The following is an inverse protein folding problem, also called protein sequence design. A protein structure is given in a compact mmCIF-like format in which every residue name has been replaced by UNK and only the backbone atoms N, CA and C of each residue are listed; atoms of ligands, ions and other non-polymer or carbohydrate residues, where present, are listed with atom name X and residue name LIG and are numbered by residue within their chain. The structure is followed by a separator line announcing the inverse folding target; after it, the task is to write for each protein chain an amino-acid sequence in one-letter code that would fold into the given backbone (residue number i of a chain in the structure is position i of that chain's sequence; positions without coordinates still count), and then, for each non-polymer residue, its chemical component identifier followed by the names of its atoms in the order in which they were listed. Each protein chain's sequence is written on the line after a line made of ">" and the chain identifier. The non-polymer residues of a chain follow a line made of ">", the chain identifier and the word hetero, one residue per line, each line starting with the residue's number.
data_IF_808679901017
#
_entry.id   IF_808679901017
#
_cell.length_a   1.000
_cell.length_b   1.000
_cell.length_c   1.000
_cell.angle_alpha   90.00
_cell.angle_beta   90.00
_cell.angle_gamma   90.00
#
_symmetry.space_group_name_H-M   'P 1'
#
loop_
_entity.id
_entity.type
_entity.pdbx_description
1 polymer ?
#
# COMPACT_ATOMS: atom_id res chain seq x y z
N UNK A 1 32.00 -11.86 -19.28
CA UNK A 1 31.50 -11.03 -19.42
C UNK A 1 30.17 -11.34 -20.51
N UNK A 2 29.66 -11.33 -21.24
CA UNK A 2 28.45 -12.22 -22.28
C UNK A 2 27.27 -12.58 -21.53
N UNK A 3 27.70 -13.64 -20.06
CA UNK A 3 26.85 -14.47 -19.26
C UNK A 3 26.90 -13.11 -18.63
N UNK A 4 27.52 -12.10 -17.62
CA UNK A 4 27.12 -10.91 -16.37
C UNK A 4 26.04 -10.32 -17.52
N UNK A 5 26.03 -9.62 -18.67
CA UNK A 5 25.43 -8.88 -19.10
C UNK A 5 24.29 -9.29 -19.49
N UNK A 6 23.90 -10.74 -20.12
CA UNK A 6 22.85 -11.28 -20.04
C UNK A 6 21.90 -11.58 -18.81
N UNK A 7 22.55 -11.85 -17.92
CA UNK A 7 22.32 -11.82 -16.43
C UNK A 7 21.32 -10.61 -16.16
N UNK A 8 22.25 -9.38 -16.19
CA UNK A 8 22.44 -8.08 -15.89
C UNK A 8 21.16 -7.34 -16.35
N UNK A 9 20.63 -7.70 -17.87
CA UNK A 9 19.86 -7.38 -18.71
C UNK A 9 18.35 -8.39 -18.50
N UNK A 10 18.64 -9.43 -18.07
CA UNK A 10 17.23 -10.50 -16.78
C UNK A 10 16.82 -10.05 -16.13
N UNK A 11 17.42 -9.27 -15.40
CA UNK A 11 17.90 -9.16 -13.71
C UNK A 11 17.66 -7.56 -13.22
N UNK A 12 17.79 -6.74 -14.64
CA UNK A 12 17.87 -5.16 -14.21
C UNK A 12 17.21 -4.88 -13.03
N UNK A 13 16.14 -4.49 -12.95
CA UNK A 13 15.07 -4.80 -11.84
C UNK A 13 15.57 -5.48 -10.32
N UNK A 14 16.05 -6.55 -10.07
CA UNK A 14 16.93 -7.00 -8.88
C UNK A 14 18.35 -6.23 -8.68
N UNK A 15 19.16 -5.63 -10.06
CA UNK A 15 20.16 -4.96 -9.61
C UNK A 15 19.60 -3.91 -9.08
N UNK A 16 18.43 -3.03 -9.87
CA UNK A 16 17.70 -1.65 -9.08
C UNK A 16 17.59 -1.94 -7.37
N UNK A 17 16.87 -3.28 -7.15
CA UNK A 17 16.51 -3.47 -6.02
C UNK A 17 17.49 -3.35 -5.07
N UNK A 18 18.83 -4.51 -5.36
CA UNK A 18 19.88 -4.48 -4.80
C UNK A 18 20.81 -3.28 -4.75
N UNK A 19 20.50 -2.38 -5.49
CA UNK A 19 21.62 -0.51 -5.22
C UNK A 19 20.63 0.04 -4.23
N UNK A 20 19.29 -0.42 -4.53
CA UNK A 20 18.06 0.61 -3.31
C UNK A 20 18.55 -0.29 -1.83
N UNK A 21 18.59 -1.58 -1.76
CA UNK A 21 18.99 -1.92 -0.97
C UNK A 21 20.99 -1.89 0.02
N UNK A 22 21.36 -1.82 -0.55
CA UNK A 22 22.73 -1.47 -0.30
C UNK A 22 23.30 -0.36 -0.02
N UNK A 23 22.27 1.02 -0.79
CA UNK A 23 21.95 2.17 -0.50
C UNK A 23 21.56 2.62 0.96
N UNK A 24 20.34 1.95 1.33
CA UNK A 24 19.60 1.95 2.21
C UNK A 24 20.36 1.45 3.55
N UNK A 25 21.08 0.26 3.53
CA UNK A 25 22.12 -0.03 4.40
C UNK A 25 23.39 0.95 4.66
N UNK A 26 23.75 1.35 3.61
CA UNK A 26 24.72 2.18 3.42
C UNK A 26 24.43 3.41 4.52
N UNK A 27 22.91 4.02 4.68
CA UNK A 27 22.89 4.94 5.33
C UNK A 27 22.59 4.55 6.55
N UNK A 28 22.07 3.43 6.86
CA UNK A 28 22.16 3.00 8.08
C UNK A 28 22.95 2.97 8.91
N UNK A 29 24.49 2.68 8.47
CA UNK A 29 25.50 2.33 8.62
C UNK A 29 26.05 3.83 8.98
N UNK A 30 25.72 4.91 8.43
CA UNK A 30 26.32 5.85 8.16
C UNK A 30 25.74 6.74 9.62
N UNK A 31 24.24 6.55 9.49
CA UNK A 31 23.50 6.96 10.68
C UNK A 31 23.97 6.41 11.76
N UNK A 32 24.34 5.24 12.06
CA UNK A 32 24.38 4.79 13.28
C UNK A 32 26.16 5.28 13.35
N UNK A 33 26.90 5.44 12.52
CA UNK A 33 28.38 5.51 12.56
C UNK A 33 28.32 7.41 13.05
N UNK A 34 27.18 8.01 12.67
CA UNK A 34 27.32 9.82 13.03
C UNK A 34 26.35 9.75 14.06
N UNK A 35 27.02 9.11 15.41
CA UNK A 35 25.90 8.93 16.16
C UNK A 35 25.82 10.54 17.16
N UNK A 36 26.56 11.74 16.89
CA UNK A 36 26.42 12.91 17.67
C UNK A 36 25.25 13.51 17.12
N UNK A 37 24.49 12.45 16.44
CA UNK A 37 22.98 13.25 15.55
C UNK A 37 22.76 14.43 15.04
N UNK A 38 23.91 15.19 14.73
CA UNK A 38 23.78 16.74 14.67
C UNK A 38 23.31 17.20 13.21
N UNK A 39 22.80 15.74 12.50
CA UNK A 39 22.82 15.85 11.17
C UNK A 39 21.15 14.83 11.11
N UNK A 40 20.29 14.78 11.91
CA UNK A 40 19.11 14.05 12.21
C UNK A 40 17.94 15.07 10.69
N UNK A 41 17.84 16.42 10.40
CA UNK A 41 17.79 16.82 9.27
C UNK A 41 17.58 16.64 8.21
N UNK A 42 19.05 15.89 7.91
CA UNK A 42 19.88 15.56 6.84
C UNK A 42 19.41 14.13 6.22
N UNK A 43 18.97 13.35 7.46
CA UNK A 43 18.23 12.18 7.20
C UNK A 43 17.14 11.90 7.13
N UNK A 44 16.41 12.30 7.60
CA UNK A 44 14.67 12.85 7.08
C UNK A 44 14.62 13.10 5.38
N UNK A 45 15.43 14.18 5.25
CA UNK A 45 15.35 14.49 4.15
C UNK A 45 16.23 13.31 2.95
N UNK A 46 16.94 12.71 3.17
CA UNK A 46 17.76 11.69 2.51
C UNK A 46 16.22 10.15 2.23
N UNK A 47 16.02 10.25 3.20
CA UNK A 47 15.12 9.06 3.15
C UNK A 47 13.79 9.17 2.94
N UNK A 48 13.07 10.50 3.04
CA UNK A 48 11.95 10.93 1.61
C UNK A 48 12.59 11.15 0.56
N UNK A 49 13.23 11.78 0.16
CA UNK A 49 14.34 11.70 -1.65
C UNK A 49 14.08 10.12 -1.91
N UNK A 50 14.21 9.21 -0.88
CA UNK A 50 14.82 7.18 -1.50
C UNK A 50 12.89 6.67 -1.54
N UNK A 51 12.24 7.66 -0.93
CA UNK A 51 10.85 7.38 -0.90
C UNK A 51 10.03 7.68 -2.24
N UNK A 52 10.36 9.06 -1.88
CA UNK A 52 9.99 9.58 -3.76
C UNK A 52 10.91 8.76 -4.89
N UNK A 53 12.53 8.24 -4.82
CA UNK A 53 12.69 7.67 -5.83
C UNK A 53 12.00 6.38 -6.15
N UNK A 54 12.07 5.74 -5.32
CA UNK A 54 11.54 4.49 -5.34
C UNK A 54 10.14 4.68 -5.97
N UNK A 55 9.20 5.34 -5.73
CA UNK A 55 7.68 5.62 -5.87
C UNK A 55 7.91 6.50 -7.19
N UNK A 56 8.65 7.05 -7.64
CA UNK A 56 8.94 7.35 -9.05
C UNK A 56 8.65 5.98 -9.83
N UNK A 57 10.18 5.35 -9.73
CA UNK A 57 10.85 4.46 -10.23
C UNK A 57 9.22 3.49 -10.31
N UNK A 58 8.62 2.75 -9.38
CA UNK A 58 7.31 2.18 -9.60
C UNK A 58 6.26 3.22 -10.09
N UNK A 59 5.96 4.18 -10.02
CA UNK A 59 4.96 4.96 -11.33
C UNK A 59 5.53 4.29 -12.84
N UNK A 60 6.85 4.53 -12.99
CA UNK A 60 7.67 4.42 -14.44
C UNK A 60 7.14 3.02 -14.20
N UNK A 61 7.81 2.13 -13.97
CA UNK A 61 8.04 0.23 -14.51
C UNK A 61 6.35 0.17 -14.44
N UNK A 62 5.42 0.11 -13.23
CA UNK A 62 3.97 -0.19 -13.42
C UNK A 62 3.18 0.04 -14.34
N UNK A 63 3.18 -0.96 -15.53
CA UNK A 63 2.22 -0.61 -16.86
C UNK A 63 0.80 -0.69 -16.65
N UNK A 64 0.67 -0.26 -17.26
CA UNK A 64 -1.42 -1.39 -17.90
C UNK A 64 -0.66 -2.07 -18.90
N UNK A 65 -1.05 -3.34 -18.25
CA UNK A 65 -0.99 -4.26 -19.59
C UNK A 65 -2.47 -5.07 -19.36
N UNK A 66 -2.50 -5.35 -20.55
CA UNK A 66 -4.09 -6.27 -21.05
C UNK A 66 -3.65 -8.12 -21.68
N UNK A 67 -4.26 -8.91 -21.17
CA UNK A 67 -4.43 -10.22 -21.06
C UNK A 67 -4.92 -11.04 -22.77
N UNK A 68 -4.36 -11.47 -23.37
CA UNK A 68 -4.23 -11.61 -24.74
C UNK A 68 -3.64 -12.87 -24.85
N UNK A 69 -5.01 -13.66 -25.48
CA UNK A 69 -4.56 -15.14 -25.59
C UNK A 69 -4.53 -15.62 -27.06
N UNK A 70 -4.01 -16.33 -27.23
CA UNK A 70 -3.88 -17.03 -28.94
C UNK A 70 -5.32 -17.65 -29.02
N UNK A 71 -5.34 -17.77 -30.41
CA UNK A 71 -6.27 -18.29 -30.84
C UNK A 71 -6.14 -20.03 -30.62
N UNK A 72 -5.16 -20.63 -30.86
CA UNK A 72 -4.95 -21.70 -30.40
C UNK A 72 -4.77 -22.13 -28.46
N UNK A 73 -4.66 -21.26 -27.57
CA UNK A 73 -4.37 -21.37 -26.63
C UNK A 73 -5.89 -20.87 -25.97
N UNK A 74 -6.93 -20.43 -26.80
CA UNK A 74 -8.35 -19.96 -26.66
C UNK A 74 -9.12 -21.37 -27.15
N UNK A 75 -8.85 -22.30 -27.80
CA UNK A 75 -9.11 -23.78 -28.60
C UNK A 75 -9.05 -24.23 -26.80
N UNK A 76 -7.93 -24.65 -26.80
CA UNK A 76 -7.31 -25.61 -25.65
C UNK A 76 -8.08 -25.35 -24.34
N UNK A 77 -8.41 -23.97 -23.54
CA UNK A 77 -8.85 -23.43 -22.35
C UNK A 77 -10.56 -23.76 -22.80
N UNK A 78 -10.97 -23.40 -23.68
CA UNK A 78 -12.47 -23.96 -24.13
C UNK A 78 -12.40 -25.68 -23.97
N UNK A 79 -11.94 -25.84 -24.55
CA UNK A 79 -11.81 -27.57 -24.45
C UNK A 79 -11.86 -28.03 -23.11
N UNK A 80 -10.98 -27.92 -22.52
CA UNK A 80 -10.41 -28.06 -20.81
C UNK A 80 -11.34 -27.50 -19.84
N UNK A 81 -12.03 -26.28 -20.19
CA UNK A 81 -12.72 -26.25 -19.14
C UNK A 81 -14.53 -26.17 -19.54
N UNK A 82 -14.45 -26.45 -20.93
CA UNK A 82 -16.13 -27.08 -21.16
C UNK A 82 -16.74 -25.85 -21.68
N UNK A 83 -15.96 -24.59 -22.06
CA UNK A 83 -16.66 -23.40 -22.28
C UNK A 83 -16.68 -23.01 -24.03
N UNK A 84 -17.67 -22.24 -24.52
CA UNK A 84 -17.65 -21.87 -26.16
C UNK A 84 -16.89 -20.46 -25.79
N UNK A 85 -16.39 -20.37 -26.93
CA UNK A 85 -15.67 -19.29 -27.62
C UNK A 85 -15.98 -17.91 -26.95
N UNK A 86 -17.53 -17.58 -26.90
CA UNK A 86 -18.37 -16.36 -26.37
C UNK A 86 -17.94 -16.74 -24.82
N UNK A 87 -18.04 -17.40 -24.06
CA UNK A 87 -17.84 -17.47 -22.74
C UNK A 87 -16.37 -17.27 -22.56
N UNK A 88 -15.38 -17.43 -22.85
CA UNK A 88 -14.22 -17.27 -22.54
C UNK A 88 -13.97 -15.95 -23.05
N UNK A 89 -14.15 -15.09 -24.19
CA UNK A 89 -13.96 -13.74 -24.43
C UNK A 89 -14.80 -13.13 -23.67
N UNK A 90 -16.40 -12.93 -22.71
CA UNK A 90 -16.70 -12.67 -22.03
C UNK A 90 -15.84 -12.73 -20.88
N UNK A 91 -15.05 -14.00 -19.88
CA UNK A 91 -14.58 -13.95 -19.13
C UNK A 91 -12.64 -12.97 -19.08
N UNK A 92 -12.62 -12.90 -20.79
CA UNK A 92 -11.38 -12.15 -20.81
C UNK A 92 -11.58 -10.69 -21.00
N UNK A 93 -12.94 -10.30 -21.22
CA UNK A 93 -13.21 -8.86 -21.43
C UNK A 93 -13.48 -8.08 -19.56
N UNK A 94 -14.11 -9.23 -18.63
CA UNK A 94 -14.10 -8.92 -17.23
C UNK A 94 -12.95 -8.82 -16.37
N UNK A 95 -11.39 -9.91 -16.85
CA UNK A 95 -10.66 -10.23 -16.26
C UNK A 95 -9.70 -8.57 -16.71
N UNK A 96 -9.88 -8.98 -18.24
CA UNK A 96 -9.09 -7.00 -18.59
C UNK A 96 -9.77 -5.99 -17.64
N UNK A 97 -11.02 -5.63 -17.58
CA UNK A 97 -11.66 -4.49 -16.88
C UNK A 97 -11.55 -4.75 -15.61
N UNK A 98 -11.43 -5.98 -14.83
CA UNK A 98 -10.73 -5.61 -13.23
C UNK A 98 -9.21 -5.51 -12.91
N UNK A 99 -8.71 -5.99 -13.91
CA UNK A 99 -6.94 -5.54 -13.82
C UNK A 99 -6.91 -3.70 -14.35
N UNK A 100 -7.71 -2.91 -14.94
CA UNK A 100 -7.83 -2.20 -15.62
C UNK A 100 -7.70 -1.43 -14.34
N UNK A 101 -8.80 -1.64 -13.38
CA UNK A 101 -8.99 -0.89 -12.04
C UNK A 101 -8.40 -1.31 -11.24
N UNK A 102 -7.95 -2.55 -10.89
CA UNK A 102 -6.75 -2.62 -10.14
C UNK A 102 -5.17 -1.90 -10.47
N UNK A 103 -5.15 -1.78 -11.71
CA UNK A 103 -4.10 -0.93 -12.04
C UNK A 103 -4.16 0.52 -11.72
N UNK A 104 -5.31 0.86 -12.02
CA UNK A 104 -6.15 2.29 -11.77
C UNK A 104 -5.36 2.67 -9.96
N UNK A 105 -6.50 1.52 -9.21
CA UNK A 105 -6.48 2.09 -7.64
C UNK A 105 -4.87 2.10 -7.48
N UNK A 106 -4.39 1.12 -7.79
CA UNK A 106 -2.57 1.08 -7.36
C UNK A 106 -1.72 2.31 -7.84
N UNK A 107 -2.26 2.86 -8.79
CA UNK A 107 -1.53 3.87 -9.74
C UNK A 107 -1.79 5.15 -8.56
N UNK A 108 -3.27 5.56 -8.51
CA UNK A 108 -3.71 6.59 -7.72
C UNK A 108 -3.30 6.24 -6.21
N UNK A 109 -2.43 5.11 -5.41
CA UNK A 109 -1.94 5.23 -4.20
C UNK A 109 -0.77 5.69 -4.35
N UNK A 110 -0.23 5.10 -5.24
CA UNK A 110 1.31 5.60 -6.29
C UNK A 110 1.21 6.97 -5.90
N UNK A 111 0.30 7.54 -6.67
CA UNK A 111 0.25 9.39 -6.84
C UNK A 111 0.22 9.86 -5.66
N UNK A 112 -0.74 9.48 -4.49
CA UNK A 112 -1.14 9.84 -3.27
C UNK A 112 0.38 9.98 -2.37
N UNK A 113 0.89 9.09 -2.52
CA UNK A 113 2.03 8.88 -1.43
C UNK A 113 3.08 9.80 -2.03
N UNK A 114 3.41 9.85 -3.20
CA UNK A 114 4.19 10.73 -3.93
C UNK A 114 3.99 12.08 -3.81
N UNK A 115 2.63 12.67 -3.59
CA UNK A 115 2.07 14.26 -2.96
C UNK A 115 2.29 13.89 -1.31
N UNK A 116 2.22 13.42 -0.76
CA UNK A 116 2.30 12.76 0.72
C UNK A 116 4.05 13.05 0.58
N UNK A 117 4.69 12.53 0.31
CA UNK A 117 6.34 12.53 0.32
C UNK A 117 7.17 14.25 -0.58
N UNK A 118 6.29 14.37 -1.12
CA UNK A 118 6.73 15.54 -1.58
C UNK A 118 6.54 16.58 -0.68
N UNK A 119 5.16 16.95 -0.35
CA UNK A 119 4.93 18.01 0.63
C UNK A 119 5.87 17.69 2.18
N UNK A 120 6.05 16.41 3.06
CA UNK A 120 6.95 15.80 3.64
C UNK A 120 8.46 16.60 3.48
N UNK A 121 8.81 16.23 2.26
CA UNK A 121 10.04 16.88 1.77
C UNK A 121 9.84 18.29 2.07
N UNK A 122 9.17 18.77 1.14
CA UNK A 122 8.65 20.61 1.47
C UNK A 122 8.97 20.98 3.25
N UNK A 123 7.90 20.51 3.90
CA UNK A 123 7.95 20.52 5.47
C UNK A 123 9.43 20.33 5.65
N UNK A 124 9.88 19.62 6.00
CA UNK A 124 11.61 19.24 6.50
C UNK A 124 12.49 20.04 5.93
N UNK A 125 12.31 21.05 4.95
CA UNK A 125 13.39 21.51 3.96
C UNK A 125 12.94 22.50 4.63
N UNK A 126 12.02 23.36 4.58
CA UNK A 126 11.39 24.91 4.81
C UNK A 126 10.66 24.92 6.55
N UNK A 127 10.70 24.36 7.51
CA UNK A 127 9.64 24.64 8.50
C UNK A 127 10.70 23.89 9.31
N UNK A 128 11.31 24.67 10.58
CA UNK A 128 11.31 24.67 12.01
C UNK A 128 10.47 23.88 12.94
N UNK A 129 10.28 22.56 12.54
CA UNK A 129 9.56 21.90 13.12
C UNK A 129 9.13 21.90 14.88
N UNK A 130 10.48 21.91 14.99
CA UNK A 130 11.45 21.84 16.57
C UNK A 130 10.87 23.01 17.34
N UNK A 131 10.53 24.05 16.83
CA UNK A 131 10.29 25.49 17.25
C UNK A 131 8.90 25.61 17.83
N UNK A 132 8.33 24.72 16.90
CA UNK A 132 6.56 24.87 16.92
C UNK A 132 6.40 23.75 18.16
N UNK A 133 6.74 22.29 18.18
CA UNK A 133 6.81 21.63 19.13
C UNK A 133 6.51 21.86 20.28
N UNK A 134 7.82 22.71 21.32
CA UNK A 134 7.63 23.51 22.17
C UNK A 134 6.58 23.78 22.70
N UNK A 135 5.87 24.74 21.72
CA UNK A 135 4.27 25.58 22.05
C UNK A 135 3.07 24.24 22.22
N UNK A 136 3.62 23.24 21.54
CA UNK A 136 2.21 22.15 21.40
C UNK A 136 2.52 21.43 22.71
N UNK A 137 3.23 20.81 23.40
CA UNK A 137 3.70 20.47 24.96
C UNK A 137 3.28 21.13 26.30
N UNK A 138 2.96 21.95 25.86
CA UNK A 138 2.45 23.14 26.96
C UNK A 138 1.15 23.48 26.96
N UNK A 139 0.40 23.79 26.05
CA UNK A 139 -0.40 24.17 25.92
C UNK A 139 -1.95 23.21 25.76
N UNK A 140 -3.01 23.23 26.70
CA UNK A 140 -3.86 22.91 26.62
C UNK A 140 -4.85 23.07 26.25
N UNK A 141 -4.84 24.11 25.37
CA UNK A 141 -5.99 24.97 24.75
C UNK A 141 -5.99 24.59 23.51
N UNK A 142 -7.28 24.33 22.59
CA UNK A 142 -7.82 23.83 21.65
C UNK A 142 -7.05 24.62 20.46
N UNK A 143 -6.80 23.68 19.35
CA UNK A 143 -6.29 24.79 18.08
C UNK A 143 -6.99 26.15 17.76
N UNK A 144 -8.10 26.50 18.10
CA UNK A 144 -9.16 27.23 17.64
C UNK A 144 -8.61 28.51 18.50
N UNK A 145 -8.22 27.94 19.89
CA UNK A 145 -7.89 29.44 21.02
C UNK A 145 -6.67 29.81 20.84
N UNK A 146 -5.83 28.95 19.62
CA UNK A 146 -4.20 29.10 19.50
C UNK A 146 -4.44 30.07 18.03
N UNK A 147 -5.29 30.00 16.97
CA UNK A 147 -5.20 30.56 16.15
C UNK A 147 -6.23 31.81 16.40
N UNK A 148 -7.20 32.09 17.50
CA UNK A 148 -7.51 33.10 17.06
C UNK A 148 -6.72 34.41 18.58
N UNK A 149 -5.74 34.02 20.00
CA UNK A 149 -5.44 34.53 20.89
C UNK A 149 -4.26 35.09 20.69
N UNK A 150 -3.22 34.22 19.83
CA UNK A 150 -1.99 34.62 19.90
C UNK A 150 -1.23 35.14 18.13
N UNK A 151 -0.53 36.18 18.43
CA UNK A 151 -0.50 36.67 16.92
C UNK A 151 1.10 36.12 16.93
N UNK A 152 1.85 36.22 17.63
CA UNK A 152 3.59 35.15 16.89
C UNK A 152 2.82 33.33 16.81
N UNK A 153 1.92 32.71 17.82
CA UNK A 153 1.87 31.42 17.25
C UNK A 153 0.73 31.20 16.16
N UNK A 154 0.21 32.07 15.69
CA UNK A 154 -1.05 31.63 14.69
C UNK A 154 -0.52 30.99 13.57
N UNK A 155 0.11 31.47 12.73
CA UNK A 155 1.17 31.25 11.80
C UNK A 155 1.64 29.68 11.65
N UNK A 156 2.49 29.72 12.78
CA UNK A 156 2.85 28.05 13.39
C UNK A 156 1.65 27.11 13.43
N UNK A 157 0.72 27.65 14.26
CA UNK A 157 -0.21 26.73 14.54
C UNK A 157 -0.91 26.68 13.60
N UNK A 158 -1.62 27.73 12.65
CA UNK A 158 -2.27 27.41 11.23
C UNK A 158 -1.02 26.54 10.05
N UNK A 159 0.35 26.44 10.28
CA UNK A 159 0.71 25.59 9.59
C UNK A 159 0.69 24.30 10.03
N UNK A 160 1.42 24.19 11.23
CA UNK A 160 1.18 22.53 11.56
C UNK A 160 -0.48 21.76 11.38
N UNK A 161 -1.48 22.53 12.27
CA UNK A 161 -2.44 22.10 11.18
C UNK A 161 -2.66 21.57 10.08
N UNK A 162 -2.71 21.94 9.69
CA UNK A 162 -2.58 22.33 7.58
C UNK A 162 -1.36 20.77 7.75
N UNK A 163 -0.51 20.64 7.93
CA UNK A 163 0.59 19.80 8.01
C UNK A 163 -0.16 18.02 8.38
N UNK A 164 -0.84 18.48 9.80
CA UNK A 164 -1.21 17.26 10.36
C UNK A 164 -2.29 16.53 9.14
N UNK A 165 -3.57 17.58 9.23
CA UNK A 165 -4.29 17.18 8.10
C UNK A 165 -4.09 16.90 6.74
N UNK A 166 -3.46 17.29 6.20
CA UNK A 166 -2.83 17.04 4.93
C UNK A 166 -1.84 16.05 5.20
N UNK A 167 -1.43 15.11 6.01
CA UNK A 167 -0.56 14.35 6.18
C UNK A 167 -1.70 13.03 6.81
N UNK A 168 -2.80 13.44 7.78
CA UNK A 168 -4.04 12.30 7.98
C UNK A 168 -4.48 12.12 6.46
N UNK A 169 -5.13 13.44 6.04
CA UNK A 169 -6.09 12.80 4.27
C UNK A 169 -5.10 12.09 3.54
N UNK A 170 -4.19 12.59 3.28
CA UNK A 170 -3.10 11.66 2.21
C UNK A 170 -2.90 10.01 2.86
N UNK A 171 -2.79 10.20 4.42
CA UNK A 171 -2.81 7.98 4.38
C UNK A 171 -3.95 7.96 4.61
N UNK A 172 -5.08 8.59 4.66
CA UNK A 172 -6.75 7.71 4.65
C UNK A 172 -6.93 7.07 2.83
N UNK A 173 -6.94 8.55 2.23
CA UNK A 173 -7.06 8.43 0.46
C UNK A 173 -6.07 7.40 0.30
N UNK A 174 -4.87 6.72 0.66
CA UNK A 174 -4.07 5.88 0.00
C UNK A 174 -4.43 5.06 0.34
N UNK A 175 -4.85 4.91 1.81
CA UNK A 175 -5.68 3.57 1.94
C UNK A 175 -7.01 3.03 1.58
N UNK A 176 -7.90 4.33 0.70
CA UNK A 176 -8.86 3.74 0.83
C UNK A 176 -8.23 3.23 -1.14
N UNK A 177 -7.41 3.62 -2.10
CA UNK A 177 -7.36 2.67 -2.98
C UNK A 177 -6.67 1.11 -2.87
N UNK A 178 -5.92 1.23 -1.55
CA UNK A 178 -5.25 -0.74 -1.29
C UNK A 178 -6.41 -0.96 -1.07
N UNK A 179 -7.54 -0.39 -0.54
CA UNK A 179 -8.87 -1.49 0.08
C UNK A 179 -9.48 -1.51 -0.85
N UNK A 180 -9.52 -0.45 -2.43
CA UNK A 180 -9.96 -0.51 -3.38
C UNK A 180 -9.49 -2.17 -4.43
N UNK A 181 -8.20 -2.20 -4.37
CA UNK A 181 -6.96 -2.83 -5.14
C UNK A 181 -7.77 -4.19 -4.74
N UNK A 182 -7.81 -4.58 -3.00
CA UNK A 182 -8.07 -5.53 -2.46
C UNK A 182 -9.21 -6.05 -3.03
N UNK A 183 -10.44 -5.17 -2.79
CA UNK A 183 -11.90 -4.60 -3.72
C UNK A 183 -12.29 -6.15 -4.72
N UNK A 184 -11.10 -5.66 -5.92
CA UNK A 184 -11.54 -6.08 -7.33
C UNK A 184 -10.66 -7.22 -7.18
N UNK A 185 -9.58 -7.59 -6.39
CA UNK A 185 -8.92 -9.11 -5.93
C UNK A 185 -10.52 -9.86 -5.41
N UNK A 186 -10.89 -9.38 -4.41
CA UNK A 186 -12.13 -9.89 -3.61
C UNK A 186 -13.62 -10.19 -4.42
N UNK A 187 -13.35 -9.23 -5.24
CA UNK A 187 -15.22 -9.24 -5.73
C UNK A 187 -14.94 -10.88 -7.13
N UNK A 188 -13.72 -10.67 -7.89
CA UNK A 188 -13.72 -12.41 -8.24
C UNK A 188 -13.61 -13.51 -7.31
N UNK A 189 -13.36 -13.43 -6.08
CA UNK A 189 -13.72 -14.52 -5.48
C UNK A 189 -14.67 -14.55 -4.88
N UNK A 190 -15.68 -13.76 -4.53
CA UNK A 190 -17.08 -13.58 -4.41
C UNK A 190 -18.24 -13.72 -5.24
N UNK A 191 -19.63 -14.36 -4.92
CA UNK A 191 -20.66 -14.82 -5.80
C UNK A 191 -21.13 -13.62 -6.36
N UNK A 192 -21.89 -14.08 -8.05
CA UNK A 192 -23.57 -13.17 -8.37
C UNK A 192 -23.07 -11.79 -8.55
N UNK A 193 -22.11 -11.44 -9.83
CA UNK A 193 -23.13 -10.74 -10.67
C UNK A 193 -22.14 -10.33 -11.85
N UNK A 194 -23.18 -11.23 -13.02
CA UNK A 194 -22.10 -10.77 -14.70
C UNK A 194 -22.22 -8.95 -14.55
N UNK A 195 -22.68 -8.00 -14.02
CA UNK A 195 -22.94 -6.68 -13.77
C UNK A 195 -21.99 -6.34 -13.19
N UNK A 196 -21.28 -6.85 -12.23
CA UNK A 196 -19.94 -5.93 -11.46
C UNK A 196 -18.58 -5.57 -12.66
N UNK A 197 -18.78 -5.03 -13.43
CA UNK A 197 -17.62 -4.75 -14.19
C UNK A 197 -17.17 -3.59 -13.90
N UNK A 198 -17.80 -2.78 -12.86
CA UNK A 198 -16.99 -1.52 -11.95
C UNK A 198 -17.21 -1.50 -11.09
N UNK A 199 -16.15 -1.40 -10.08
CA UNK A 199 -16.76 -1.64 -8.34
C UNK A 199 -16.53 -0.07 -8.08
N UNK A 200 -17.72 -0.02 -7.35
CA UNK A 200 -17.88 1.81 -6.85
C UNK A 200 -16.99 2.21 -5.95
N UNK A 201 -16.14 2.31 -6.19
CA UNK A 201 -15.31 3.03 -5.24
C UNK A 201 -16.02 4.22 -4.53
N UNK A 202 -16.95 4.36 -4.65
CA UNK A 202 -17.75 6.28 -3.94
C UNK A 202 -18.03 5.18 -2.22
N UNK A 203 -18.17 3.99 -1.64
CA UNK A 203 -17.97 3.41 -0.27
C UNK A 203 -16.96 3.59 0.35
N UNK A 204 -15.63 3.23 -0.39
CA UNK A 204 -14.41 3.86 0.50
C UNK A 204 -13.87 4.94 0.45
N UNK A 205 -14.45 5.90 -0.30
CA UNK A 205 -14.26 7.72 -0.35
C UNK A 205 -14.56 7.66 0.44
N UNK A 206 -16.32 7.43 1.00
CA UNK A 206 -17.24 8.08 1.35
C UNK A 206 -16.69 7.83 2.60
N UNK A 207 -15.83 7.03 3.19
CA UNK A 207 -15.54 6.65 4.70
C UNK A 207 -14.50 7.16 4.67
N UNK A 208 -13.10 7.74 3.50
CA UNK A 208 -11.93 8.27 3.73
C UNK A 208 -12.49 9.84 4.21
N UNK A 209 -13.68 10.14 3.46
CA UNK A 209 -13.99 11.82 3.46
C UNK A 209 -14.59 12.11 5.04
N UNK A 210 -15.64 10.87 5.54
CA UNK A 210 -15.88 11.02 6.86
C UNK A 210 -15.18 11.03 7.82
N UNK A 211 -13.94 10.38 7.53
CA UNK A 211 -12.56 10.07 8.72
C UNK A 211 -11.80 11.14 8.10
N UNK A 212 -11.92 11.74 7.62
CA UNK A 212 -10.55 12.66 7.26
C UNK A 212 -11.93 14.08 8.01
N UNK A 213 -12.98 14.16 8.03
CA UNK A 213 -13.30 15.53 8.38
C UNK A 213 -13.38 15.21 10.40
N UNK A 214 -13.81 13.82 10.48
CA UNK A 214 -13.63 13.93 12.02
C UNK A 214 -12.52 13.93 12.68
N UNK A 215 -11.34 13.61 11.51
CA UNK A 215 -10.19 14.02 12.30
C UNK A 215 -9.51 15.40 12.01
N UNK A 216 -10.19 16.09 11.08
CA UNK A 216 -10.36 17.52 11.36
C UNK A 216 -10.86 18.07 12.62
N UNK A 217 -12.09 17.86 12.61
CA UNK A 217 -12.69 18.24 14.37
C UNK A 217 -11.63 17.96 15.35
N UNK A 218 -11.57 16.62 15.30
CA UNK A 218 -10.53 16.43 17.00
C UNK A 218 -9.57 17.25 16.50
N UNK A 219 -8.49 17.66 15.30
CA UNK A 219 -7.92 18.05 15.59
C UNK A 219 -7.99 19.86 15.99
N UNK A 220 -9.07 20.24 15.68
CA UNK A 220 -9.23 21.34 15.49
C UNK A 220 -9.59 21.59 16.90
N UNK A 221 -10.66 21.02 17.31
CA UNK A 221 -11.31 21.22 18.86
C UNK A 221 -10.78 20.16 20.20
N UNK A 222 -9.50 19.51 19.87
CA UNK A 222 -9.01 18.90 20.59
C UNK A 222 -9.95 17.66 21.21
N UNK A 223 -9.36 17.24 22.42
CA UNK A 223 -10.20 15.82 22.98
C UNK A 223 -10.34 16.83 24.58
N UNK A 224 -11.55 16.77 25.77
CA UNK A 224 -11.23 17.40 26.57
C UNK A 224 -10.66 16.04 27.96
N UNK A 225 -9.28 16.81 28.19
CA UNK A 225 -8.25 15.98 29.30
C UNK A 225 -6.73 15.19 28.77
N UNK A 226 -7.17 15.52 27.10
CA UNK A 226 -5.99 15.48 26.20
C UNK A 226 -5.18 16.57 25.83
N UNK A 227 -4.12 16.36 25.47
CA UNK A 227 -2.85 17.91 24.99
C UNK A 227 -3.45 17.51 23.50
N UNK A 228 -2.72 18.33 22.82
CA UNK A 228 -3.55 18.95 21.59
C UNK A 228 -1.92 17.53 21.07
N UNK A 229 -0.83 17.36 21.27
CA UNK A 229 -0.18 16.58 21.11
C UNK A 229 -0.57 15.00 20.91
N UNK A 230 -1.12 14.38 22.14
CA UNK A 230 -1.80 13.36 22.37
C UNK A 230 -3.11 13.52 21.12
N UNK A 231 -3.57 14.42 21.52
CA UNK A 231 -4.63 14.46 20.27
C UNK A 231 -4.70 13.92 18.56
N UNK A 232 -3.37 14.94 18.08
CA UNK A 232 -2.75 14.88 16.91
C UNK A 232 -2.39 13.04 16.94
N UNK A 233 -1.88 12.63 17.76
CA UNK A 233 -1.40 11.33 18.09
C UNK A 233 -2.02 9.89 17.68
N UNK A 234 -3.14 10.56 18.57
CA UNK A 234 -4.34 9.75 18.52
C UNK A 234 -5.01 9.67 17.06
N UNK A 235 -4.72 11.16 16.31
CA UNK A 235 -5.45 10.98 14.80
C UNK A 235 -4.62 10.17 13.98
N UNK A 236 -3.20 10.31 14.08
CA UNK A 236 -2.53 9.61 13.34
C UNK A 236 -2.17 7.99 13.37
N UNK A 237 -2.20 7.73 14.67
CA UNK A 237 -2.06 6.12 14.64
C UNK A 237 -3.55 5.61 14.57
N UNK A 238 -4.73 6.05 14.49
CA UNK A 238 -5.82 5.83 13.44
C UNK A 238 -5.92 5.83 11.96
N UNK A 239 -5.31 6.73 11.41
CA UNK A 239 -5.11 6.76 10.22
C UNK A 239 -3.84 5.53 9.91
N UNK A 240 -2.42 5.41 10.50
CA UNK A 240 -1.98 4.34 10.28
C UNK A 240 -2.50 3.10 10.73
N UNK A 241 -3.51 2.78 11.51
CA UNK A 241 -4.07 1.23 11.81
C UNK A 241 -5.17 1.75 10.48
N UNK A 242 -5.68 2.36 9.88
CA UNK A 242 -6.58 2.37 9.04
C UNK A 242 -5.95 1.78 7.68
N UNK A 243 -4.89 2.25 7.41
CA UNK A 243 -3.62 2.18 6.34
C UNK A 243 -3.34 0.34 6.45
N UNK A 244 -2.83 0.12 7.51
CA UNK A 244 -2.46 -1.19 7.90
C UNK A 244 -3.44 -2.20 7.50
N UNK A 245 -5.11 -2.08 7.90
CA UNK A 245 -5.53 -3.05 7.86
C UNK A 245 -6.03 -3.00 6.08
N UNK A 246 -5.83 -1.81 5.71
CA UNK A 246 -5.95 -2.16 4.09
C UNK A 246 -5.18 -2.81 3.70
N UNK A 247 -3.62 -2.45 3.91
CA UNK A 247 -2.76 -3.52 3.57
C UNK A 247 -2.36 -4.60 3.94
N UNK A 248 -3.41 -5.37 5.16
CA UNK A 248 -3.54 -5.95 4.99
C UNK A 248 -4.58 -7.25 4.86
N UNK A 249 -5.65 -6.65 4.27
CA UNK A 249 -6.63 -7.07 3.29
C UNK A 249 -6.25 -7.60 2.05
N UNK A 250 -5.04 -6.73 1.47
CA UNK A 250 -4.64 -6.97 0.22
C UNK A 250 -3.89 -7.93 0.07
N UNK A 251 -2.68 -7.51 1.13
CA UNK A 251 -1.66 -8.54 0.86
C UNK A 251 -1.94 -10.33 1.44
N UNK A 252 -3.05 -10.27 2.07
CA UNK A 252 -3.83 -11.34 2.42
C UNK A 252 -4.31 -12.41 0.66
N UNK A 253 -4.43 -11.29 -0.15
CA UNK A 253 -4.94 -11.74 -1.03
C UNK A 253 -3.61 -12.43 -2.24
N UNK A 254 -2.87 -11.75 -1.48
CA UNK A 254 -1.44 -11.76 -2.21
C UNK A 254 -0.53 -13.31 -1.79
N UNK A 255 -0.95 -13.34 -0.80
CA UNK A 255 -0.62 -14.72 0.07
C UNK A 255 -1.76 -15.77 -0.76
N UNK A 256 -2.92 -15.21 -0.99
CA UNK A 256 -3.80 -16.47 -1.71
C UNK A 256 -3.29 -16.80 -3.15
N UNK A 257 -2.58 -15.67 -3.49
CA UNK A 257 -2.59 -15.97 -5.45
C UNK A 257 -1.01 -16.80 -5.45
N UNK A 258 0.08 -16.38 -4.41
CA UNK A 258 1.11 -17.02 -4.26
C UNK A 258 1.06 -18.57 -3.88
N UNK A 259 0.00 -18.98 -3.33
CA UNK A 259 -0.23 -20.34 -2.98
C UNK A 259 -1.00 -21.18 -4.67
N UNK A 260 -2.15 -20.76 -4.98
CA UNK A 260 -2.43 -21.34 -5.96
C UNK A 260 -1.06 -21.55 -7.27
N UNK A 261 -0.35 -20.68 -7.24
CA UNK A 261 1.18 -20.25 -8.44
C UNK A 261 2.51 -21.47 -7.95
N UNK A 262 1.96 -22.31 -6.73
CA UNK A 262 2.99 -23.15 -6.14
C UNK A 262 3.27 -24.34 -6.51
N UNK A 263 2.60 -24.40 -7.70
CA UNK A 263 3.10 -26.10 -8.56
C UNK A 263 4.07 -25.48 -9.42
N UNK A 264 4.40 -23.95 -9.63
CA UNK A 264 5.33 -23.43 -10.95
C UNK A 264 6.92 -23.82 -10.55
N UNK A 265 7.45 -24.43 -11.57
CA UNK A 265 8.67 -25.02 -11.11
C UNK A 265 10.10 -23.74 -10.66
N UNK A 266 10.44 -24.06 -9.51
CA UNK A 266 11.79 -23.84 -8.68
C UNK A 266 12.70 -22.80 -9.65
N UNK A 267 12.11 -20.96 -9.48
CA UNK A 267 13.09 -20.11 -9.58
C UNK A 267 13.59 -19.54 -8.34
N UNK A 268 14.82 -18.33 -8.65
CA UNK A 268 14.69 -17.42 -7.73
C UNK A 268 13.58 -16.30 -8.03
N UNK A 269 12.94 -16.46 -8.50
CA UNK A 269 11.91 -15.13 -8.58
C UNK A 269 10.96 -15.62 -7.31
N UNK A 270 10.59 -17.00 -7.23
CA UNK A 270 9.56 -17.70 -6.49
C UNK A 270 10.08 -17.56 -5.40
N UNK A 271 11.44 -17.46 -4.69
CA UNK A 271 11.57 -17.29 -3.35
C UNK A 271 11.73 -16.10 -2.70
N UNK A 272 11.82 -14.72 -3.74
CA UNK A 272 11.81 -13.65 -3.40
C UNK A 272 10.28 -13.47 -3.23
N UNK A 273 9.56 -13.85 -4.04
CA UNK A 273 7.57 -13.44 -3.61
C UNK A 273 7.56 -14.48 -2.66
N UNK A 274 7.66 -15.46 -2.25
CA UNK A 274 7.49 -16.46 -0.91
C UNK A 274 7.58 -15.76 0.59
N UNK A 275 9.40 -15.14 0.41
CA UNK A 275 9.56 -14.47 1.56
C UNK A 275 9.28 -13.32 1.76
N UNK A 276 9.40 -12.68 0.14
CA UNK A 276 8.41 -11.24 0.16
C UNK A 276 6.90 -11.17 0.71
N UNK A 277 6.26 -12.22 0.28
CA UNK A 277 4.69 -11.75 0.67
C UNK A 277 4.67 -12.53 2.09
N UNK A 278 4.84 -13.87 2.24
CA UNK A 278 4.91 -14.24 3.52
C UNK A 278 5.52 -13.67 4.82
N UNK A 279 6.66 -13.33 4.64
CA UNK A 279 7.32 -11.98 5.89
C UNK A 279 7.28 -11.15 5.56
N UNK A 280 7.53 -10.09 4.55
CA UNK A 280 8.55 -9.02 4.29
C UNK A 280 6.97 -7.96 4.46
N UNK A 281 6.15 -8.23 3.89
CA UNK A 281 4.65 -7.47 3.27
C UNK A 281 4.01 -7.69 4.85
N UNK A 282 3.78 -9.17 5.66
CA UNK A 282 2.56 -8.55 6.79
C UNK A 282 3.70 -7.50 8.03
N UNK A 283 5.60 -8.09 8.19
CA UNK A 283 5.78 -7.07 8.94
C UNK A 283 5.72 -5.69 8.41
N UNK A 284 5.73 -5.11 6.97
CA UNK A 284 5.44 -4.04 6.75
C UNK A 284 3.80 -3.29 7.48
N UNK A 285 2.95 -4.30 7.53
CA UNK A 285 1.94 -4.12 8.20
C UNK A 285 1.95 -3.28 9.52
N UNK A 286 2.35 -4.48 10.13
CA UNK A 286 2.72 -4.45 11.80
C UNK A 286 3.30 -3.05 12.10
N UNK A 287 4.13 -2.64 11.25
CA UNK A 287 4.97 -1.97 11.92
C UNK A 287 4.65 -0.20 11.18
N UNK A 288 3.79 -0.58 10.37
CA UNK A 288 3.56 0.65 9.34
C UNK A 288 2.64 1.70 10.38
N UNK A 289 1.65 1.52 11.27
CA UNK A 289 1.21 1.83 12.30
C UNK A 289 2.23 2.47 13.64
N UNK A 290 3.12 2.18 13.75
CA UNK A 290 4.30 2.28 14.55
C UNK A 290 4.61 3.33 13.91
N UNK A 291 4.77 3.82 12.47
CA UNK A 291 5.53 5.52 12.08
C UNK A 291 5.50 6.68 12.41
N UNK A 292 3.72 6.64 12.91
CA UNK A 292 2.77 7.89 13.46
C UNK A 292 3.52 7.63 15.08
N UNK A 293 3.85 7.22 15.80
CA UNK A 293 4.70 7.21 16.85
C UNK A 293 6.09 8.01 17.01
N UNK A 294 6.27 8.28 16.24
CA UNK A 294 7.71 8.22 16.04
C UNK A 294 8.27 9.89 16.74
N UNK A 295 7.17 11.00 16.35
CA UNK A 295 7.16 12.25 16.69
C UNK A 295 7.03 12.41 18.08
N UNK A 296 6.48 11.40 19.11
CA UNK A 296 5.96 11.66 20.36
C UNK A 296 7.60 11.54 21.73
N UNK A 297 8.95 10.65 20.94
CA UNK A 297 9.55 10.58 21.73
C UNK A 297 11.22 11.33 21.76
N UNK A 298 11.20 12.88 22.00
CA UNK A 298 12.79 13.11 22.64
C UNK A 298 13.56 12.05 22.88
N UNK A 299 14.04 11.02 22.77
CA UNK A 299 14.94 10.49 23.38
C UNK A 299 15.89 10.21 22.32
N UNK A 300 17.34 9.86 22.83
CA UNK A 300 18.41 9.54 21.79
C UNK A 300 18.21 7.96 21.84
N UNK A 301 17.69 7.10 22.43
CA UNK A 301 17.50 5.80 22.23
C UNK A 301 16.93 5.36 21.36
N UNK A 302 15.58 6.45 20.71
CA UNK A 302 14.31 5.93 20.03
C UNK A 302 15.24 6.06 18.60
N UNK A 303 16.09 6.86 18.57
CA UNK A 303 16.47 7.12 17.07
C UNK A 303 16.60 5.83 16.42
N UNK A 304 17.24 5.02 17.04
CA UNK A 304 17.66 3.59 16.35
C UNK A 304 16.52 3.01 15.79
N UNK A 305 15.41 2.69 16.73
CA UNK A 305 14.60 2.49 16.61
C UNK A 305 13.55 3.01 15.40
N UNK A 306 13.27 4.43 15.46
CA UNK A 306 12.93 4.87 13.91
C UNK A 306 13.78 4.35 12.75
N UNK A 307 14.79 4.52 13.20
CA UNK A 307 16.01 4.00 12.19
C UNK A 307 15.03 2.43 11.68
N UNK A 308 15.18 1.53 12.11
CA UNK A 308 14.56 0.38 11.94
C UNK A 308 13.47 0.57 11.55
N UNK A 309 12.42 1.16 11.99
CA UNK A 309 10.95 1.04 11.54
C UNK A 309 10.99 1.67 10.37
N UNK A 310 11.68 2.58 9.89
CA UNK A 310 11.54 3.39 8.76
C UNK A 310 12.69 2.50 7.85
N UNK A 311 13.53 1.82 7.74
CA UNK A 311 14.06 0.44 6.75
C UNK A 311 12.97 -0.89 6.70
N UNK A 312 12.31 -0.66 7.45
CA UNK A 312 10.66 -1.88 7.51
C UNK A 312 9.84 -1.83 6.69
N UNK A 313 9.46 0.09 6.65
CA UNK A 313 8.77 0.43 5.86
C UNK A 313 8.91 0.77 4.67
N UNK A 314 10.20 1.27 4.25
CA UNK A 314 10.92 1.63 3.19
C UNK A 314 11.10 0.42 2.19
N UNK A 315 11.60 -0.85 2.65
CA UNK A 315 11.89 -2.63 2.39
C UNK A 315 10.50 -2.60 2.26
N UNK A 316 9.72 -2.44 2.72
CA UNK A 316 7.94 -3.28 2.53
C UNK A 316 7.58 -2.77 1.26
N UNK A 317 7.72 -1.34 1.10
CA UNK A 317 7.20 -0.88 0.12
C UNK A 317 8.02 -0.81 -1.24
N UNK A 318 8.92 -0.87 -1.21
CA UNK A 318 9.65 -1.65 -2.13
C UNK A 318 9.65 -3.20 -2.49
N UNK A 319 9.64 -3.79 -1.92
CA UNK A 319 8.94 -5.24 -2.19
C UNK A 319 7.44 -4.88 -2.47
N UNK A 320 6.74 -4.54 -2.25
CA UNK A 320 5.03 -4.13 -2.57
C UNK A 320 5.31 -4.05 -3.75
N UNK A 321 5.85 -2.91 -4.18
CA UNK A 321 6.03 -2.39 -5.47
C UNK A 321 6.33 -2.88 -6.37
N UNK A 322 7.56 -3.87 -6.25
CA UNK A 322 7.95 -4.68 -6.89
C UNK A 322 7.06 -6.34 -6.84
N UNK A 323 6.39 -6.16 -6.33
CA UNK A 323 5.52 -7.18 -6.37
C UNK A 323 4.39 -7.02 -7.36
N UNK A 324 3.85 -6.18 -6.97
CA UNK A 324 2.76 -5.12 -7.95
C UNK A 324 3.55 -5.39 -9.36
N UNK A 325 4.34 -4.99 -9.68
CA UNK A 325 5.03 -4.78 -10.90
C UNK A 325 5.31 -5.57 -11.72
N UNK A 326 5.62 -7.15 -10.86
CA UNK A 326 5.87 -8.20 -11.73
C UNK A 326 4.63 -9.02 -11.99
N UNK A 327 3.58 -9.14 -10.74
CA UNK A 327 2.19 -9.39 -10.96
C UNK A 327 1.65 -8.84 -12.27
N UNK A 328 1.41 -7.56 -12.40
CA UNK A 328 1.05 -7.03 -13.30
C UNK A 328 1.82 -7.13 -14.73
N UNK A 329 3.12 -6.92 -14.93
CA UNK A 329 3.54 -6.90 -16.22
C UNK A 329 3.94 -8.29 -16.36
N UNK A 330 4.08 -9.38 -15.75
CA UNK A 330 4.53 -10.83 -16.21
C UNK A 330 2.65 -11.35 -16.26
N UNK A 331 1.53 -10.75 -15.82
CA UNK A 331 0.04 -10.94 -15.70
C UNK A 331 -0.49 -12.22 -15.02
N UNK A 332 0.68 -12.98 -14.39
CA UNK A 332 0.51 -13.54 -12.96
C UNK A 332 -1.37 -13.26 -12.52
N UNK A 333 -1.65 -12.09 -12.18
CA UNK A 333 -2.88 -11.89 -11.54
C UNK A 333 -3.62 -11.64 -12.58
N UNK A 334 -3.62 -11.52 -13.94
CA UNK A 334 -4.40 -11.42 -15.13
C UNK A 334 -5.08 -13.47 -15.55
N UNK A 335 -4.08 -14.06 -15.31
CA UNK A 335 -3.96 -15.48 -15.08
C UNK A 335 -5.22 -16.10 -13.96
N UNK A 336 -4.40 -15.40 -12.49
CA UNK A 336 -5.13 -15.78 -11.52
C UNK A 336 -6.64 -15.41 -11.61
N UNK A 337 -7.03 -14.23 -12.23
CA UNK A 337 -8.10 -13.85 -11.94
C UNK A 337 -9.41 -14.46 -13.30
N UNK A 338 -8.51 -14.94 -13.96
CA UNK A 338 -9.37 -15.99 -15.37
C UNK A 338 -9.70 -16.95 -15.07
N UNK A 339 -8.83 -17.81 -14.63
CA UNK A 339 -8.59 -18.96 -14.08
C UNK A 339 -9.71 -19.55 -12.80
N UNK A 340 -9.31 -18.33 -11.62
CA UNK A 340 -10.65 -18.23 -11.07
C UNK A 340 -12.40 -18.03 -11.39
N UNK A 341 -12.14 -17.15 -12.39
CA UNK A 341 -13.68 -16.75 -13.32
C UNK A 341 -13.97 -18.43 -13.81
N UNK A 342 -12.90 -18.98 -14.24
CA UNK A 342 -13.40 -20.34 -15.13
C UNK A 342 -13.84 -21.75 -14.49
N UNK A 343 -13.27 -21.94 -12.93
CA UNK A 343 -13.51 -22.73 -11.98
C UNK A 343 -14.53 -22.68 -11.09
N UNK A 344 -14.66 -21.34 -11.10
CA UNK A 344 -16.66 -20.86 -10.18
C UNK A 344 -17.15 -21.51 -11.03
N UNK A 345 -17.23 -21.26 -12.25
CA UNK A 345 -18.83 -22.48 -12.46
C UNK A 345 -18.90 -23.94 -12.60
N UNK A 346 -17.73 -24.05 -12.56
CA UNK A 346 -17.53 -25.53 -12.03
C UNK A 346 -18.20 -26.10 -10.45
N UNK A 347 -17.57 -25.02 -9.93
CA UNK A 347 -17.44 -25.36 -8.11
C UNK A 347 -19.06 -24.96 -7.86
N UNK A 348 -19.69 -24.22 -8.55
CA UNK A 348 -21.07 -23.56 -8.37
C UNK A 348 -22.18 -24.97 -8.76
N UNK A 349 -21.36 -25.25 -10.06
CA UNK A 349 -22.25 -26.95 -10.33
C UNK A 349 -22.35 -27.50 -9.34
N UNK A 350 -21.19 -27.97 -8.40
CA UNK A 350 -20.94 -28.73 -7.76
C UNK A 350 -21.46 -28.56 -6.46
N UNK A 351 -21.74 -27.27 -5.99
CA UNK A 351 -22.08 -26.89 -4.92
C UNK A 351 -24.02 -27.29 -4.82
N UNK A 352 -24.06 -27.03 -6.30
CA UNK A 352 -25.95 -27.16 -6.21
C UNK A 352 -25.93 -28.75 -6.46
N UNK A 353 -24.89 -29.37 -6.91
CA UNK A 353 -25.38 -30.84 -6.98
C UNK A 353 -25.21 -31.82 -5.57
N UNK A 354 -24.26 -31.07 -4.94
CA UNK A 354 -24.31 -31.48 -3.78
C UNK A 354 -25.21 -30.76 -2.27
N UNK A 355 -25.55 -30.10 -2.62
CA UNK A 355 -26.96 -29.39 -1.66
C UNK A 355 -28.26 -30.04 -1.98
N UNK A 356 -28.04 -30.38 -3.43
CA UNK A 356 -29.49 -31.70 -3.75
C UNK A 356 -29.13 -33.34 -3.37
N UNK A 357 -27.97 -33.40 -3.00
CA UNK A 357 -27.84 -34.73 -2.84
C UNK A 357 -28.55 -34.64 -1.10
N UNK A 358 -28.23 -33.44 -0.38
CA UNK A 358 -28.66 -33.50 1.11
C UNK A 358 -30.23 -33.53 1.53
N UNK A 359 -30.62 -32.46 0.11
CA UNK A 359 -32.19 -32.58 0.35
C UNK A 359 -32.50 -34.17 0.10
N UNK A 360 -32.21 -34.86 -0.42
CA UNK A 360 -32.69 -36.24 -0.81
C UNK A 360 -32.27 -37.43 0.07
N UNK A 361 -31.56 -36.54 0.81
CA UNK A 361 -31.09 -37.82 2.50
C UNK A 361 -31.66 -37.24 3.65
N UNK A 362 -32.38 -36.46 3.35
CA UNK A 362 -33.56 -35.91 4.63
C UNK A 362 -35.51 -36.90 4.11
N UNK A 363 -35.60 -37.05 3.22
CA UNK A 363 -36.56 -37.70 3.10
C UNK A 363 -36.39 -39.25 2.64
#
# INVERSE_FOLDING_TARGET
>A
MKKLRGFIKENDEFLASLIALVGSIGVILNAIKSSSFQYIENINLFTDGLNLAALFIGLYFIKKTVLVISDDESVRLCEQYDLTKQELSSKLLRTNSLIRQLYKSIRWFIIILLGFYLLQFYVDSYFDYDSFKSVLKIVNEDYIDLLVNDSIGRKSAAQYLAIEVLTNATNLFSATFLFTAFLVLFSVTLEDDDRTSKINNQIPIAIAIGITALNILILCKGIPGLTLEESATIVRLLGGLYNGIAMALLFSRFISMEYYFQSSNKSFERLFYFYGVTIWLPLYVVVQPLYSLFNLFDLGQTAVIKAIVFLITFWGKLVFLFFIYTMLNKKWIHSYILLTLMEKDKLEKLSLELEDVEKLKKD
#
